data_IF_731125031962
#
_entry.id   IF_731125031962
#
_cell.length_a   1.000
_cell.length_b   1.000
_cell.length_c   1.000
_cell.angle_alpha   90.00
_cell.angle_beta   90.00
_cell.angle_gamma   90.00
#
_symmetry.space_group_name_H-M   'P 1'
#
loop_
_entity.id
_entity.type
_entity.pdbx_description
1 polymer ?
#
# COMPACT_ATOMS: atom_id res chain seq x y z
N UNK A 1 -87.50 12.05 2.40
CA UNK A 1 -87.58 10.20 1.24
C UNK A 1 -86.23 10.39 0.66
N UNK A 2 -84.90 9.18 1.46
CA UNK A 2 -85.37 7.95 1.73
C UNK A 2 -84.39 7.50 3.06
N UNK A 3 -84.84 6.32 3.36
CA UNK A 3 -84.44 5.51 4.74
C UNK A 3 -83.13 4.95 4.84
N UNK A 4 -82.17 4.74 5.60
CA UNK A 4 -81.57 3.71 6.21
C UNK A 4 -81.42 2.72 5.91
N UNK A 5 -80.26 1.87 6.41
CA UNK A 5 -80.07 1.59 7.75
C UNK A 5 -78.22 0.98 7.82
N UNK A 6 -78.37 0.14 9.13
CA UNK A 6 -77.32 0.45 10.04
C UNK A 6 -76.36 -0.66 10.18
N UNK A 7 -74.94 -0.90 10.57
CA UNK A 7 -74.14 -1.88 11.30
C UNK A 7 -73.11 -2.56 10.36
N UNK A 8 -71.82 -3.08 10.71
CA UNK A 8 -71.61 -3.54 11.60
C UNK A 8 -70.24 -3.69 12.31
N UNK A 9 -69.56 -3.63 13.43
CA UNK A 9 -68.20 -4.15 13.80
C UNK A 9 -67.19 -5.21 13.43
N UNK A 10 -66.40 -5.20 12.74
CA UNK A 10 -65.36 -6.55 12.26
C UNK A 10 -64.19 -6.19 13.02
N UNK A 11 -64.07 -6.96 14.12
CA UNK A 11 -62.29 -7.02 14.61
C UNK A 11 -61.55 -7.94 13.88
N UNK A 12 -60.82 -7.57 13.34
CA UNK A 12 -59.79 -8.79 12.85
C UNK A 12 -58.61 -8.69 13.25
N UNK A 13 -58.09 -9.20 14.44
CA UNK A 13 -56.24 -9.36 14.67
C UNK A 13 -55.82 -10.47 13.44
N UNK A 14 -54.58 -10.16 12.84
CA UNK A 14 -54.05 -10.93 12.23
C UNK A 14 -52.49 -10.61 12.08
N UNK A 15 -51.69 -11.53 13.35
CA UNK A 15 -50.39 -11.46 13.75
C UNK A 15 -50.24 -12.30 12.72
N UNK A 16 -48.82 -11.67 11.84
CA UNK A 16 -47.89 -12.70 10.83
C UNK A 16 -46.16 -12.71 11.05
N UNK A 17 -46.36 -13.33 12.23
CA UNK A 17 -44.27 -14.19 11.81
C UNK A 17 -43.73 -12.88 11.66
N UNK A 18 -42.41 -12.70 12.17
CA UNK A 18 -41.49 -12.46 11.90
C UNK A 18 -40.66 -13.46 11.39
N UNK A 19 -40.67 -13.77 10.40
CA UNK A 19 -39.15 -14.83 10.38
C UNK A 19 -38.67 -14.58 9.00
N UNK A 20 -37.23 -14.06 8.80
CA UNK A 20 -36.36 -14.34 7.66
C UNK A 20 -35.38 -12.67 7.83
N UNK A 21 -34.39 -12.39 8.53
CA UNK A 21 -33.60 -11.92 8.21
C UNK A 21 -32.05 -12.02 8.58
N UNK A 22 -31.64 -13.26 9.40
CA UNK A 22 -30.90 -13.68 9.58
C UNK A 22 -30.29 -14.45 8.93
N UNK A 23 -30.55 -15.41 7.83
CA UNK A 23 -29.61 -16.13 6.83
C UNK A 23 -28.67 -15.26 5.91
N UNK A 24 -29.42 -13.91 5.65
CA UNK A 24 -28.81 -12.98 4.85
C UNK A 24 -27.69 -12.37 5.37
N UNK A 25 -27.60 -11.70 6.73
CA UNK A 25 -26.08 -11.01 7.13
C UNK A 25 -25.28 -12.53 7.39
N UNK A 26 -25.84 -13.74 7.94
CA UNK A 26 -24.58 -14.82 7.98
C UNK A 26 -23.67 -15.45 6.98
N UNK A 27 -24.77 -14.76 5.67
CA UNK A 27 -23.54 -15.04 4.38
C UNK A 27 -23.42 -14.02 3.60
N UNK A 28 -23.02 -12.93 4.25
CA UNK A 28 -22.72 -11.83 4.06
C UNK A 28 -21.24 -11.63 4.71
N UNK A 29 -21.77 -11.74 5.77
CA UNK A 29 -20.36 -12.24 6.65
C UNK A 29 -19.37 -13.14 6.76
N UNK A 30 -20.19 -13.99 5.87
CA UNK A 30 -19.02 -15.53 5.59
C UNK A 30 -18.50 -15.39 4.07
N UNK A 31 -18.55 -13.85 3.88
CA UNK A 31 -18.25 -13.67 2.59
C UNK A 31 -17.05 -12.85 1.74
N UNK A 32 -16.57 -12.17 3.53
CA UNK A 32 -15.71 -11.16 4.08
C UNK A 32 -14.58 -11.52 4.93
N UNK A 33 -14.05 -12.83 5.29
CA UNK A 33 -12.92 -13.47 5.71
C UNK A 33 -11.82 -13.72 4.56
N UNK A 34 -11.68 -12.93 3.81
CA UNK A 34 -10.26 -13.11 2.99
C UNK A 34 -9.23 -13.06 4.61
N UNK A 35 -8.89 -14.16 4.75
CA UNK A 35 -7.47 -13.86 5.86
C UNK A 35 -6.36 -13.15 4.72
N UNK A 36 -6.38 -12.27 5.64
CA UNK A 36 -5.08 -11.27 4.91
C UNK A 36 -4.04 -12.32 4.81
N UNK A 37 -3.41 -12.24 3.30
CA UNK A 37 -2.50 -13.08 2.99
C UNK A 37 -1.46 -11.93 2.43
N UNK A 38 -0.24 -12.28 3.36
CA UNK A 38 1.35 -11.26 3.47
C UNK A 38 1.52 -11.05 1.94
N UNK A 39 1.77 -12.05 1.32
CA UNK A 39 2.48 -12.34 0.45
C UNK A 39 1.55 -11.46 -0.94
N UNK A 40 0.25 -11.52 -0.92
CA UNK A 40 -0.64 -11.12 -1.63
C UNK A 40 -0.40 -9.25 -1.18
N UNK A 41 -0.61 -9.00 -0.14
CA UNK A 41 -0.50 -7.46 0.27
C UNK A 41 0.45 -6.64 -0.35
N UNK A 42 1.93 -7.28 -0.39
CA UNK A 42 3.07 -6.89 -0.79
C UNK A 42 2.94 -6.89 -1.80
N UNK A 43 2.57 -7.80 -2.66
CA UNK A 43 2.56 -7.91 -4.59
C UNK A 43 1.91 -6.46 -4.73
N UNK A 44 0.99 -6.08 -4.18
CA UNK A 44 0.04 -5.16 -4.59
C UNK A 44 0.98 -3.90 -4.44
N UNK A 45 1.70 -3.48 -3.56
CA UNK A 45 2.58 -2.77 -4.08
C UNK A 45 3.83 -2.84 -5.25
N UNK A 46 4.45 -3.70 -5.58
CA UNK A 46 5.18 -4.58 -6.37
C UNK A 46 4.51 -4.10 -7.50
N UNK A 47 3.48 -4.85 -7.76
CA UNK A 47 2.62 -4.50 -9.28
C UNK A 47 2.12 -3.16 -9.61
N UNK A 48 1.51 -2.34 -8.54
CA UNK A 48 1.84 -1.18 -8.34
C UNK A 48 2.47 -0.18 -9.48
N UNK A 49 4.21 -0.51 -8.77
CA UNK A 49 5.75 -0.28 -8.91
C UNK A 49 6.43 -0.42 -10.91
N UNK A 50 5.33 -1.73 -10.66
CA UNK A 50 5.13 -2.32 -12.32
C UNK A 50 4.17 -1.62 -12.89
N UNK A 51 3.30 -1.38 -12.89
CA UNK A 51 2.05 -0.47 -13.92
C UNK A 51 2.68 0.53 -13.62
N UNK A 52 3.11 1.54 -12.92
CA UNK A 52 3.11 2.68 -13.00
C UNK A 52 5.04 3.08 -13.65
N UNK A 53 5.46 2.32 -14.16
CA UNK A 53 6.80 1.95 -14.48
C UNK A 53 6.15 1.88 -16.12
N UNK A 54 5.30 0.96 -16.32
CA UNK A 54 5.04 0.58 -18.03
C UNK A 54 4.41 2.05 -18.44
N UNK A 55 3.60 2.58 -17.41
CA UNK A 55 2.82 3.84 -17.69
C UNK A 55 3.85 5.06 -18.22
N UNK A 56 4.72 5.23 -17.29
CA UNK A 56 5.22 6.61 -17.20
C UNK A 56 6.17 6.06 -18.62
N UNK A 57 6.57 5.07 -18.89
CA UNK A 57 7.77 4.65 -20.54
C UNK A 57 6.20 5.01 -21.41
N UNK A 58 5.38 4.67 -21.19
CA UNK A 58 3.74 5.21 -21.86
C UNK A 58 3.63 7.08 -22.18
N UNK A 59 3.87 7.49 -21.05
CA UNK A 59 4.27 8.83 -21.17
C UNK A 59 4.88 9.77 -21.67
N UNK A 60 6.24 9.30 -21.76
CA UNK A 60 7.51 8.96 -22.37
C UNK A 60 8.44 9.25 -23.44
N UNK A 61 7.20 8.19 -24.72
CA UNK A 61 7.01 8.41 -25.48
C UNK A 61 6.16 9.39 -26.19
N UNK A 62 4.92 9.52 -25.66
CA UNK A 62 4.14 10.58 -26.23
C UNK A 62 3.92 12.03 -25.41
N UNK A 63 5.59 12.60 -24.86
CA UNK A 63 6.44 13.71 -24.81
C UNK A 63 5.51 14.36 -23.42
N UNK A 64 4.47 13.80 -22.84
CA UNK A 64 3.87 14.29 -21.64
C UNK A 64 4.30 14.43 -20.64
N UNK A 65 5.60 15.50 -20.18
CA UNK A 65 5.97 15.96 -19.30
C UNK A 65 5.48 15.71 -17.90
N UNK A 66 4.50 16.58 -17.72
CA UNK A 66 3.23 16.55 -17.13
C UNK A 66 2.48 15.27 -16.49
N UNK A 67 2.54 14.39 -17.10
CA UNK A 67 2.33 13.01 -17.16
C UNK A 67 3.43 12.26 -16.23
N UNK A 68 4.53 12.23 -16.91
CA UNK A 68 5.33 11.65 -16.07
C UNK A 68 5.77 12.28 -14.70
N UNK A 69 5.77 13.95 -14.74
CA UNK A 69 6.10 14.10 -13.38
C UNK A 69 4.94 13.52 -12.27
N UNK A 70 3.42 13.73 -12.63
CA UNK A 70 3.10 12.83 -11.40
C UNK A 70 3.08 11.35 -11.68
N UNK A 71 3.33 10.67 -12.57
CA UNK A 71 3.71 9.19 -12.39
C UNK A 71 4.62 9.15 -11.40
N UNK A 72 5.74 9.70 -11.71
CA UNK A 72 7.48 9.84 -10.67
C UNK A 72 6.70 10.06 -9.58
N UNK A 73 5.95 11.20 -9.25
CA UNK A 73 5.70 11.25 -8.00
C UNK A 73 4.90 10.20 -7.13
N UNK A 74 4.54 9.66 -8.10
CA UNK A 74 3.33 8.45 -7.54
C UNK A 74 4.06 7.62 -7.10
N UNK A 75 5.02 7.10 -7.73
CA UNK A 75 6.32 5.77 -7.52
C UNK A 75 7.42 6.42 -6.47
N UNK A 76 7.49 7.59 -6.55
CA UNK A 76 8.67 7.93 -4.79
C UNK A 76 7.49 7.88 -3.49
N UNK A 77 5.93 8.16 -3.98
CA UNK A 77 5.29 7.96 -2.33
C UNK A 77 4.93 6.48 -2.18
N UNK A 78 4.55 5.43 -3.09
CA UNK A 78 4.57 3.92 -3.41
C UNK A 78 5.99 2.95 -2.53
N UNK A 79 6.68 3.47 -3.63
CA UNK A 79 7.72 3.13 -2.38
C UNK A 79 8.57 3.41 -1.35
N UNK A 80 8.25 4.64 -0.90
CA UNK A 80 8.59 5.18 0.49
C UNK A 80 7.72 4.47 1.54
N UNK A 81 6.27 4.03 0.74
CA UNK A 81 5.32 3.48 1.95
C UNK A 81 5.85 2.26 1.95
N UNK A 82 5.88 1.79 1.19
CA UNK A 82 6.52 0.10 0.97
C UNK A 82 7.39 -0.52 1.42
N UNK A 83 8.81 0.38 0.74
CA UNK A 83 9.62 0.15 1.96
C UNK A 83 10.07 0.10 3.72
N UNK A 84 9.19 1.85 4.11
CA UNK A 84 9.14 1.63 5.63
C UNK A 84 8.07 0.91 6.64
N UNK A 85 7.06 0.52 5.25
CA UNK A 85 6.22 -0.48 6.00
C UNK A 85 7.19 -1.58 6.36
N UNK A 86 7.99 -2.55 5.26
CA UNK A 86 8.32 -4.30 5.86
C UNK A 86 9.49 -3.39 6.41
N UNK A 87 10.20 -2.56 6.67
CA UNK A 87 11.09 -2.12 8.01
C UNK A 87 10.74 -2.42 9.15
N UNK A 88 9.43 -1.46 9.59
CA UNK A 88 9.07 -1.45 10.78
C UNK A 88 8.07 -2.52 10.68
N UNK A 89 7.42 -3.68 10.00
CA UNK A 89 6.72 -4.70 10.30
C UNK A 89 7.92 -6.27 9.68
N UNK A 90 7.60 -6.16 8.76
CA UNK A 90 8.47 -7.44 8.29
C UNK A 90 9.24 -8.17 8.54
N UNK A 91 10.46 -6.93 8.63
CA UNK A 91 11.94 -7.30 8.76
C UNK A 91 12.04 -7.91 10.44
N UNK A 92 11.26 -7.31 10.98
CA UNK A 92 11.00 -7.59 12.99
C UNK A 92 10.60 -9.30 12.77
N UNK A 93 9.80 -9.45 11.55
CA UNK A 93 9.58 -10.92 11.78
C UNK A 93 10.86 -12.10 11.12
N UNK A 94 11.27 -11.35 9.85
CA UNK A 94 12.51 -12.11 9.52
C UNK A 94 13.45 -12.21 10.45
N UNK A 95 13.62 -11.20 11.38
CA UNK A 95 15.04 -11.38 12.59
C UNK A 95 14.23 -12.55 13.48
N UNK A 96 13.05 -11.97 14.06
CA UNK A 96 12.33 -13.57 14.76
C UNK A 96 12.40 -14.69 14.64
N UNK A 97 12.35 -15.27 12.95
CA UNK A 97 11.99 -16.36 12.49
C UNK A 97 13.47 -16.64 12.07
N UNK A 98 14.62 -16.52 12.46
CA UNK A 98 16.11 -16.80 12.35
C UNK A 98 16.50 -16.84 10.76
N UNK A 99 16.00 -15.77 10.27
CA UNK A 99 16.21 -15.35 8.92
C UNK A 99 16.96 -13.76 8.50
N UNK A 100 17.55 -13.42 9.84
CA UNK A 100 18.60 -12.59 10.16
C UNK A 100 19.36 -11.86 8.57
N UNK A 101 20.31 -13.00 8.00
CA UNK A 101 20.96 -12.62 7.07
C UNK A 101 19.62 -12.12 6.00
N UNK A 102 18.61 -12.47 5.78
CA UNK A 102 17.31 -12.38 4.80
C UNK A 102 17.06 -10.50 5.32
N UNK A 103 17.13 -10.46 6.07
CA UNK A 103 16.21 -8.88 6.81
C UNK A 103 17.30 -7.92 6.24
N UNK A 104 18.78 -8.66 6.88
CA UNK A 104 20.23 -7.20 6.67
C UNK A 104 19.99 -7.32 5.00
N UNK A 105 19.60 -7.58 3.92
CA UNK A 105 19.98 -7.82 2.90
C UNK A 105 19.13 -6.78 2.40
N UNK A 106 17.67 -7.22 2.62
CA UNK A 106 16.72 -6.14 2.48
C UNK A 106 16.67 -5.15 2.95
N UNK A 107 16.75 -4.72 4.17
CA UNK A 107 17.67 -3.71 4.27
C UNK A 107 18.48 -2.84 3.36
N UNK A 108 19.69 -3.42 3.13
CA UNK A 108 20.89 -2.96 2.01
C UNK A 108 20.01 -2.78 0.64
N UNK A 109 18.90 -3.37 0.19
CA UNK A 109 18.17 -3.39 -1.13
C UNK A 109 17.58 -2.11 -1.21
N UNK A 110 16.82 -2.06 0.00
CA UNK A 110 15.60 -0.33 0.79
C UNK A 110 16.79 0.68 0.83
N UNK A 111 17.54 0.63 0.94
CA UNK A 111 19.05 1.64 1.01
C UNK A 111 19.00 2.01 -0.14
N UNK A 112 18.94 1.33 -0.93
CA UNK A 112 19.89 1.45 -2.64
C UNK A 112 18.02 2.40 -3.21
N UNK A 113 16.97 1.66 -2.86
CA UNK A 113 15.76 2.05 -3.93
C UNK A 113 15.65 3.18 -3.08
N UNK A 114 15.75 4.05 -1.60
CA UNK A 114 15.57 4.97 -1.15
C UNK A 114 16.22 6.29 -1.80
N UNK A 115 17.48 5.93 -1.95
CA UNK A 115 18.73 6.36 -2.64
C UNK A 115 17.99 6.65 -4.22
N UNK A 116 17.95 5.91 -4.99
CA UNK A 116 17.61 5.96 -6.23
C UNK A 116 16.50 7.07 -6.31
N UNK A 117 14.85 7.03 -5.94
CA UNK A 117 13.88 7.63 -5.92
C UNK A 117 14.49 8.74 -4.73
N UNK A 118 15.39 9.21 -3.79
CA UNK A 118 15.72 10.70 -3.44
C UNK A 118 16.21 11.22 -4.80
N UNK A 119 16.77 10.64 -5.52
CA UNK A 119 17.40 11.35 -7.00
C UNK A 119 16.26 11.97 -7.59
N UNK A 120 15.32 10.88 -8.25
CA UNK A 120 14.04 11.32 -8.39
C UNK A 120 13.64 12.52 -8.12
N UNK A 121 13.08 12.36 -6.31
CA UNK A 121 12.81 13.54 -6.31
C UNK A 121 12.82 14.77 -5.76
N UNK A 122 14.43 14.91 -6.05
CA UNK A 122 15.35 15.81 -6.10
C UNK A 122 14.98 16.49 -7.46
N UNK A 123 14.56 15.97 -8.46
CA UNK A 123 14.60 16.36 -9.93
C UNK A 123 13.12 17.15 -9.84
N UNK A 124 12.46 16.60 -9.38
CA UNK A 124 10.74 16.55 -9.61
C UNK A 124 10.60 18.16 -8.19
N UNK A 125 11.49 18.45 -7.64
CA UNK A 125 11.52 19.66 -7.30
C UNK A 125 12.66 21.23 -6.90
N UNK A 126 13.51 20.41 -8.27
CA UNK A 126 14.25 21.54 -8.97
C UNK A 126 13.46 22.27 -10.15
N UNK A 127 14.08 23.35 -10.66
CA UNK A 127 13.88 24.08 -11.51
C UNK A 127 12.14 24.14 -12.11
N UNK A 128 11.35 24.89 -12.37
CA UNK A 128 10.07 24.73 -13.13
C UNK A 128 9.81 23.94 -14.09
N UNK A 129 11.15 23.35 -15.16
CA UNK A 129 11.37 22.72 -16.03
C UNK A 129 12.41 21.23 -15.75
N UNK A 130 12.09 20.04 -15.25
CA UNK A 130 13.28 19.15 -14.55
C UNK A 130 13.55 18.82 -16.10
N UNK A 131 15.19 18.77 -15.69
CA UNK A 131 15.68 17.97 -17.25
C UNK A 131 15.11 16.01 -17.33
N UNK A 132 14.29 16.49 -18.48
CA UNK A 132 13.59 15.14 -18.55
C UNK A 132 14.75 13.80 -19.35
N UNK A 133 15.75 13.89 -19.90
CA UNK A 133 16.36 12.80 -19.78
C UNK A 133 17.06 12.49 -18.93
N UNK A 134 17.12 13.18 -17.75
CA UNK A 134 17.70 12.77 -16.90
C UNK A 134 17.05 12.26 -15.57
N UNK A 135 15.54 12.96 -15.47
CA UNK A 135 14.38 12.07 -14.89
C UNK A 135 13.86 10.94 -15.40
N UNK A 136 13.80 10.63 -16.91
CA UNK A 136 13.91 9.60 -17.12
C UNK A 136 14.98 8.09 -17.14
N UNK A 137 16.04 8.87 -16.47
CA UNK A 137 17.49 7.63 -16.83
C UNK A 137 17.35 7.68 -14.86
N UNK A 138 16.87 8.41 -14.46
CA UNK A 138 17.14 8.16 -12.82
C UNK A 138 15.03 7.28 -12.10
N UNK A 139 14.04 7.69 -13.26
CA UNK A 139 12.71 6.82 -12.92
C UNK A 139 13.37 5.59 -13.01
N UNK A 140 14.13 5.07 -14.15
CA UNK A 140 14.59 3.98 -14.41
C UNK A 140 15.87 3.04 -14.04
N UNK A 141 16.17 3.60 -13.36
CA UNK A 141 17.11 3.29 -12.20
C UNK A 141 16.54 2.88 -10.94
N UNK A 142 15.60 3.95 -10.61
CA UNK A 142 15.01 3.63 -9.28
C UNK A 142 14.09 2.05 -9.93
N UNK A 143 13.28 2.60 -10.75
CA UNK A 143 12.18 1.56 -10.69
C UNK A 143 12.68 0.06 -10.60
N UNK A 144 14.22 -0.06 -11.83
CA UNK A 144 14.86 -1.41 -11.70
C UNK A 144 15.30 -2.21 -10.84
N UNK A 145 15.82 -1.07 -10.02
CA UNK A 145 16.30 -1.23 -8.06
C UNK A 145 15.39 -2.28 -7.74
N UNK A 146 14.35 -1.46 -7.30
CA UNK A 146 13.11 -1.54 -6.73
C UNK A 146 12.37 -3.09 -7.42
N UNK A 147 11.77 -3.05 -8.35
CA UNK A 147 11.46 -4.36 -9.34
C UNK A 147 12.68 -5.64 -8.91
N UNK A 148 13.98 -5.69 -8.60
CA UNK A 148 14.93 -6.14 -8.35
C UNK A 148 14.31 -7.22 -7.06
N UNK A 149 14.51 -6.51 -6.18
CA UNK A 149 13.78 -6.18 -5.03
C UNK A 149 12.82 -7.03 -4.84
N UNK A 150 11.71 -6.69 -5.42
CA UNK A 150 10.31 -7.24 -5.27
C UNK A 150 10.71 -8.59 -5.44
N UNK A 151 11.42 -8.73 -7.08
CA UNK A 151 11.19 -10.24 -7.24
C UNK A 151 12.28 -11.14 -6.31
N UNK A 152 13.04 -10.96 -5.36
CA UNK A 152 14.32 -11.13 -4.85
C UNK A 152 12.88 -11.73 -3.37
N UNK A 153 12.29 -11.29 -3.03
CA UNK A 153 11.07 -11.33 -2.02
C UNK A 153 10.43 -12.14 -2.23
N UNK A 154 9.59 -11.46 -3.31
CA UNK A 154 8.68 -12.68 -4.29
C UNK A 154 8.84 -14.54 -4.52
N UNK A 155 9.89 -14.00 -4.91
CA UNK A 155 10.72 -15.74 -4.86
C UNK A 155 11.42 -16.60 -4.03
N UNK A 156 12.04 -16.06 -3.27
CA UNK A 156 13.18 -16.44 -2.47
C UNK A 156 12.64 -16.28 -0.77
N UNK A 157 12.47 -14.93 -0.65
CA UNK A 157 12.62 -14.17 0.43
C UNK A 157 11.09 -14.58 1.57
N UNK A 158 9.93 -14.05 1.30
CA UNK A 158 8.95 -14.53 1.84
C UNK A 158 8.32 -15.59 1.31
N UNK A 159 8.32 -16.61 0.71
CA UNK A 159 8.45 -17.83 0.34
C UNK A 159 8.94 -18.70 1.96
N UNK A 160 10.01 -18.36 2.44
CA UNK A 160 10.99 -18.83 3.63
C UNK A 160 10.24 -18.81 4.62
N UNK A 161 9.60 -17.03 4.60
CA UNK A 161 9.19 -16.74 5.88
C UNK A 161 7.95 -16.98 6.63
N UNK A 162 6.41 -17.33 5.39
CA UNK A 162 5.55 -17.92 5.33
C UNK A 162 5.67 -19.26 5.62
N UNK A 163 6.12 -20.27 5.31
CA UNK A 163 6.97 -21.85 5.70
C UNK A 163 7.12 -21.66 7.20
N UNK A 164 7.43 -21.05 7.94
CA UNK A 164 7.65 -20.59 9.09
C UNK A 164 6.62 -20.26 10.22
N UNK A 165 5.56 -19.30 8.97
CA UNK A 165 4.52 -18.73 10.24
C UNK A 165 3.60 -19.63 10.05
N UNK A 166 2.61 -19.33 11.38
CA UNK A 166 1.23 -19.96 11.32
C UNK A 166 0.26 -19.26 10.86
N UNK A 167 -0.75 -19.62 10.59
CA UNK A 167 -1.74 -19.08 9.27
C UNK A 167 -1.68 -17.70 10.40
N UNK A 168 -2.01 -18.04 11.52
CA UNK A 168 -2.81 -17.04 12.55
C UNK A 168 -1.53 -15.63 12.53
N UNK A 169 -0.41 -16.04 12.75
CA UNK A 169 0.65 -14.66 12.95
C UNK A 169 0.95 -14.51 11.43
N UNK A 170 0.84 -14.74 10.51
CA UNK A 170 0.52 -14.38 9.06
C UNK A 170 -0.31 -13.37 8.73
N UNK A 171 -1.72 -13.27 8.96
CA UNK A 171 -2.81 -12.61 9.39
C UNK A 171 -2.37 -11.16 9.79
N UNK A 172 -1.63 -11.75 11.03
CA UNK A 172 -1.05 -10.52 12.52
C UNK A 172 -0.21 -10.34 11.29
N UNK A 173 0.55 -10.61 11.18
CA UNK A 173 1.49 -9.81 10.31
C UNK A 173 1.27 -9.01 9.23
N UNK A 174 0.54 -9.19 8.50
CA UNK A 174 -0.36 -8.72 7.22
C UNK A 174 -0.95 -7.56 7.53
N UNK A 175 -1.62 -7.62 8.91
CA UNK A 175 -2.34 -6.04 9.13
C UNK A 175 -1.14 -5.21 10.11
N UNK A 176 0.25 -5.79 10.60
CA UNK A 176 1.51 -4.76 11.32
C UNK A 176 2.05 -3.95 9.94
N UNK A 177 2.07 -5.31 8.64
CA UNK A 177 2.40 -4.11 7.49
C UNK A 177 1.25 -3.36 6.86
N UNK A 178 0.31 -3.56 6.66
CA UNK A 178 -0.61 -2.29 6.46
C UNK A 178 -0.93 -1.03 7.04
N UNK A 179 -0.67 -1.28 8.43
CA UNK A 179 -0.87 -0.54 9.75
C UNK A 179 0.73 0.52 9.40
N UNK A 180 1.61 -0.03 9.46
CA UNK A 180 3.09 0.68 9.41
C UNK A 180 3.21 1.01 8.48
N UNK A 181 3.18 0.76 7.04
CA UNK A 181 2.64 1.41 5.71
C UNK A 181 1.72 2.75 6.08
N UNK A 182 0.34 2.87 6.42
CA UNK A 182 -0.14 3.85 6.79
C UNK A 182 0.72 5.17 8.05
N UNK A 183 1.44 4.41 8.70
CA UNK A 183 2.50 5.49 8.87
C UNK A 183 3.57 5.92 8.52
N UNK A 184 3.97 5.17 7.52
CA UNK A 184 5.39 5.50 7.33
C UNK A 184 5.69 6.41 6.75
N UNK A 185 6.55 7.73 5.94
CA UNK A 185 6.98 8.93 5.55
C UNK A 185 6.76 8.30 3.65
N UNK A 186 5.69 9.62 2.82
CA UNK A 186 5.23 9.68 1.71
C UNK A 186 6.37 10.02 0.94
N UNK A 187 7.60 10.24 1.54
CA UNK A 187 8.78 10.77 0.80
C UNK A 187 10.19 9.93 1.20
N UNK A 188 11.16 9.80 0.29
CA UNK A 188 12.75 8.75 1.05
C UNK A 188 13.40 9.66 1.55
N UNK A 189 13.89 8.51 3.04
CA UNK A 189 14.60 9.58 3.97
C UNK A 189 15.82 8.43 3.77
N UNK A 190 17.04 8.75 3.05
CA UNK A 190 17.92 7.72 3.03
C UNK A 190 19.10 8.36 3.83
N UNK A 191 18.52 9.12 4.83
CA UNK A 191 19.67 9.33 5.97
C UNK A 191 18.97 8.68 7.28
N UNK A 192 18.07 8.09 6.82
CA UNK A 192 17.40 8.22 8.47
C UNK A 192 17.64 6.50 8.71
N UNK A 193 17.91 6.48 9.81
CA UNK A 193 17.93 4.96 9.99
C UNK A 193 17.03 4.15 9.71
N UNK A 194 17.64 2.94 9.45
CA UNK A 194 16.57 1.69 8.43
C UNK A 194 16.79 0.72 9.08
N UNK A 195 17.20 0.49 10.18
CA UNK A 195 17.48 -0.87 11.23
C UNK A 195 16.02 -1.36 11.82
N UNK A 196 14.82 -0.44 11.26
CA UNK A 196 13.26 -0.95 12.28
C UNK A 196 13.18 -0.05 13.59
N UNK A 197 12.16 0.00 13.92
CA UNK A 197 12.42 -0.11 15.02
C UNK A 197 11.91 1.69 15.76
N UNK A 198 11.81 1.89 17.09
CA UNK A 198 11.34 3.20 17.88
C UNK A 198 12.11 4.56 17.12
N UNK A 199 13.31 4.65 16.75
CA UNK A 199 14.05 5.71 16.33
C UNK A 199 13.95 5.54 14.68
N UNK A 200 13.98 4.47 13.99
CA UNK A 200 12.93 4.85 12.38
C UNK A 200 11.67 5.66 12.29
N UNK A 201 10.88 5.28 13.44
CA UNK A 201 9.25 5.41 13.35
C UNK A 201 9.49 6.98 13.87
N UNK A 202 10.33 7.10 15.22
CA UNK A 202 10.33 8.48 15.26
C UNK A 202 10.55 9.56 13.96
N UNK A 203 11.90 9.13 13.54
CA UNK A 203 12.61 10.09 12.40
C UNK A 203 11.25 10.02 11.41
N UNK A 204 10.29 9.04 10.68
CA UNK A 204 9.41 9.27 9.89
C UNK A 204 8.30 9.78 10.59
N UNK A 205 7.60 9.87 11.78
CA UNK A 205 6.90 10.56 12.74
C UNK A 205 7.18 12.10 12.40
N UNK A 206 8.56 12.66 12.22
CA UNK A 206 8.97 13.99 12.30
C UNK A 206 8.86 14.33 10.67
N UNK A 207 9.28 13.97 9.87
CA UNK A 207 9.58 14.20 8.51
C UNK A 207 7.98 13.79 7.74
N UNK A 208 6.86 13.48 8.27
CA UNK A 208 5.70 13.38 7.75
C UNK A 208 5.14 14.63 7.44
N UNK A 209 5.29 15.51 8.65
CA UNK A 209 4.21 17.08 8.00
C UNK A 209 4.92 18.21 6.58
N UNK A 210 6.52 17.69 6.83
CA UNK A 210 7.08 18.04 5.84
C UNK A 210 6.68 17.72 4.36
N UNK A 211 6.97 15.82 4.36
CA UNK A 211 6.39 15.17 3.42
C UNK A 211 4.99 15.76 3.26
N UNK A 212 4.10 15.87 3.59
CA UNK A 212 2.57 16.15 3.35
C UNK A 212 2.53 17.62 3.01
N UNK A 213 3.13 18.10 3.45
CA UNK A 213 3.48 19.98 2.54
C UNK A 213 3.83 19.51 1.17
N UNK A 214 4.79 19.09 0.71
CA UNK A 214 5.38 18.54 -0.65
C UNK A 214 4.53 17.90 -1.24
N UNK A 215 3.63 16.84 -0.89
CA UNK A 215 2.60 16.55 -1.46
C UNK A 215 1.60 17.14 -1.54
N UNK A 216 1.11 17.62 -1.32
CA UNK A 216 0.08 18.90 -1.14
C UNK A 216 0.23 19.35 -2.77
N UNK A 217 1.42 19.92 -2.82
CA UNK A 217 1.32 20.66 -3.81
C UNK A 217 2.10 19.60 -5.04
N UNK A 218 1.92 18.63 -5.46
CA UNK A 218 2.35 17.70 -6.11
C UNK A 218 1.14 16.73 -6.38
N UNK A 219 0.69 16.81 -7.91
CA UNK A 219 -0.13 15.84 -8.47
C UNK A 219 -0.02 14.25 -8.62
N UNK A 220 -0.99 13.21 -8.11
CA UNK A 220 -0.11 12.00 -8.38
C UNK A 220 -1.37 11.49 -9.35
N UNK A 221 -1.18 10.24 -9.63
CA UNK A 221 -2.16 9.58 -10.67
C UNK A 221 -3.03 8.11 -9.86
N UNK A 222 -4.12 8.24 -10.32
CA UNK A 222 -4.30 6.65 -9.34
C UNK A 222 -3.58 5.13 -9.58
N UNK A 223 -3.27 4.35 -8.63
CA UNK A 223 -3.10 3.13 -8.78
C UNK A 223 -3.92 2.48 -9.48
N UNK A 224 -3.83 0.78 -9.99
CA UNK A 224 -4.39 0.05 -10.17
C UNK A 224 -4.84 -1.10 -8.90
N UNK A 225 -3.96 -1.36 -8.49
CA UNK A 225 -3.97 -2.39 -7.31
C UNK A 225 -4.23 -1.95 -6.43
N UNK A 226 -5.01 -2.34 -5.51
CA UNK A 226 -5.31 -2.03 -4.06
C UNK A 226 -5.36 -2.99 -2.89
N UNK A 227 -4.83 -2.35 -1.64
CA UNK A 227 -4.31 -2.97 -0.12
C UNK A 227 -6.28 -3.47 0.00
N UNK A 228 -6.59 -4.41 0.99
CA UNK A 228 -7.29 -4.54 1.44
C UNK A 228 -7.98 -3.60 2.62
N UNK A 229 -8.90 -3.80 3.10
CA UNK A 229 -8.97 -2.77 4.19
C UNK A 229 -9.12 -3.30 5.56
N UNK A 230 -8.31 -2.54 6.16
CA UNK A 230 -7.42 -3.18 7.92
C UNK A 230 -8.12 -1.92 8.81
#
# INVERSE_FOLDING_TARGET
MFARPIRQISIYRNSRLSYRTNTFKLAASAMSSHNLDLMREIVVDHDNIRDLRERFEAAHKEKDSQLMGRIATTMIQEASLHSDGEELSVYKALDAHDLHNVAEHDREDHQHVKQAFSKVDKLLMGPMSPDLDELVTCVREASDIFIKHAEDEEKNQYPQLIKKLGEKDATDLTKEFLNARKMAPSRPHPSAPQSGGAMQAAAGMMSKPMDAMVQAWRDHVPLKHHHAEV
#
